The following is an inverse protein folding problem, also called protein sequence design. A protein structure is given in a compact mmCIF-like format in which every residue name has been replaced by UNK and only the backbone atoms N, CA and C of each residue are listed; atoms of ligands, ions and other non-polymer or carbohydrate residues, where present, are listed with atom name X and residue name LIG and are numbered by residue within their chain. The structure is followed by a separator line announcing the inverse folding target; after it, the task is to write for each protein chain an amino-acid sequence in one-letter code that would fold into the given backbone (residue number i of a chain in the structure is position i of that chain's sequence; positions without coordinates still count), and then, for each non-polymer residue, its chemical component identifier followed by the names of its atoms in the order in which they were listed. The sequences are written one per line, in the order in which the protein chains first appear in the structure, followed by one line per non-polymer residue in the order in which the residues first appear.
data_IF_454193459219
#
_entry.id   IF_454193459219
#
_cell.length_a   1.000
_cell.length_b   1.000
_cell.length_c   1.000
_cell.angle_alpha   90.00
_cell.angle_beta   90.00
_cell.angle_gamma   90.00
#
_symmetry.space_group_name_H-M   'P 1'
#
loop_
_entity.id
_entity.type
_entity.pdbx_description
1 polymer ?
#
# COMPACT_ATOMS: atom_id res chain seq x y z
N UNK A 1 11.01 26.48 -63.99
CA UNK A 1 10.34 27.70 -62.69
C UNK A 1 9.72 25.97 -60.99
N UNK A 2 10.52 26.36 -60.40
CA UNK A 2 10.29 24.86 -59.33
C UNK A 2 8.81 25.30 -58.35
N UNK A 3 8.05 24.36 -58.30
CA UNK A 3 7.02 23.83 -57.12
C UNK A 3 7.42 23.71 -55.59
N UNK A 4 8.57 23.16 -55.46
CA UNK A 4 8.72 22.71 -53.89
C UNK A 4 8.70 23.13 -53.02
N UNK A 5 8.68 24.71 -52.78
CA UNK A 5 7.84 25.39 -51.96
C UNK A 5 6.22 25.49 -51.33
N UNK A 6 5.43 25.15 -52.70
CA UNK A 6 3.88 24.37 -52.46
C UNK A 6 3.77 23.43 -51.37
N UNK A 7 4.62 22.91 -51.82
CA UNK A 7 4.47 21.33 -50.52
C UNK A 7 4.37 22.15 -48.94
N UNK A 8 5.43 22.87 -48.57
CA UNK A 8 5.19 23.28 -47.20
C UNK A 8 3.86 24.10 -46.56
N UNK A 9 3.14 24.38 -47.28
CA UNK A 9 1.73 25.37 -47.20
C UNK A 9 0.54 24.02 -47.19
N UNK A 10 0.92 23.03 -47.40
CA UNK A 10 -0.13 21.77 -47.32
C UNK A 10 -0.01 21.54 -45.59
N UNK A 11 -0.90 21.41 -44.83
CA UNK A 11 -1.14 21.10 -43.51
C UNK A 11 -1.24 19.36 -43.30
N UNK A 12 -1.43 18.42 -44.37
CA UNK A 12 -1.59 17.14 -43.73
C UNK A 12 -0.22 16.32 -43.56
N UNK A 13 1.10 17.08 -44.50
CA UNK A 13 2.14 16.66 -43.91
C UNK A 13 2.38 16.67 -42.82
N UNK A 14 1.95 17.61 -41.78
CA UNK A 14 2.32 18.02 -40.89
C UNK A 14 1.85 17.58 -39.21
N UNK A 15 0.24 16.74 -40.41
CA UNK A 15 -0.49 15.75 -38.88
C UNK A 15 0.23 15.14 -38.45
N UNK A 16 0.05 14.96 -36.98
CA UNK A 16 0.78 13.95 -36.25
C UNK A 16 1.76 14.48 -35.37
N UNK A 17 2.50 15.40 -36.04
CA UNK A 17 3.39 16.41 -35.02
C UNK A 17 3.11 17.05 -34.23
N UNK A 18 3.30 16.76 -33.12
CA UNK A 18 2.63 17.58 -31.57
C UNK A 18 3.18 19.05 -31.15
N UNK A 19 4.83 18.96 -31.55
CA UNK A 19 5.45 19.94 -30.95
C UNK A 19 5.56 21.57 -32.11
N UNK A 20 4.99 21.00 -33.47
CA UNK A 20 4.34 22.28 -34.40
C UNK A 20 3.31 23.21 -33.78
N UNK A 21 3.29 24.46 -34.08
CA UNK A 21 2.27 25.26 -34.12
C UNK A 21 2.81 26.66 -34.59
N UNK A 22 1.44 27.51 -35.16
CA UNK A 22 2.12 28.65 -35.36
C UNK A 22 1.88 28.83 -36.70
N UNK A 23 1.48 29.78 -37.54
CA UNK A 23 1.40 29.75 -39.27
C UNK A 23 2.77 28.98 -40.43
N UNK A 24 2.39 28.18 -41.00
CA UNK A 24 1.16 27.61 -41.91
C UNK A 24 0.44 26.86 -41.19
N UNK A 25 0.39 26.36 -40.24
CA UNK A 25 -0.76 25.36 -39.33
C UNK A 25 -1.53 25.78 -38.34
N UNK A 26 -2.66 25.15 -38.38
CA UNK A 26 -3.58 25.59 -37.61
C UNK A 26 -4.09 25.80 -36.30
N UNK A 27 -2.76 25.12 -36.10
CA UNK A 27 -2.29 25.07 -34.19
C UNK A 27 -1.65 26.26 -33.96
N UNK A 28 -2.71 27.05 -32.83
CA UNK A 28 -1.67 27.95 -32.63
C UNK A 28 -0.73 27.56 -31.55
N UNK A 29 0.38 28.42 -31.40
CA UNK A 29 1.04 28.18 -29.95
C UNK A 29 0.69 28.64 -28.75
N UNK A 30 0.60 27.53 -27.80
CA UNK A 30 0.56 28.89 -26.22
C UNK A 30 1.27 29.69 -26.45
N UNK A 31 0.94 30.74 -26.29
CA UNK A 31 1.73 32.33 -25.65
C UNK A 31 2.04 31.23 -24.39
N UNK A 32 4.15 32.04 -25.20
CA UNK A 32 4.92 32.06 -24.10
C UNK A 32 4.81 32.93 -23.00
N UNK A 33 3.63 32.22 -21.70
CA UNK A 33 3.53 32.99 -20.47
C UNK A 33 4.47 33.16 -19.67
N UNK A 34 5.63 34.01 -19.87
CA UNK A 34 6.38 34.73 -19.15
C UNK A 34 5.88 34.95 -17.73
N UNK A 35 6.22 34.53 -17.08
CA UNK A 35 5.85 35.09 -15.60
C UNK A 35 5.52 36.47 -15.25
N UNK A 36 4.08 36.63 -14.82
CA UNK A 36 3.86 36.75 -13.39
C UNK A 36 1.99 37.13 -13.16
N UNK A 37 2.00 37.15 -11.73
CA UNK A 37 0.64 37.79 -10.83
C UNK A 37 -0.61 35.95 -11.44
N UNK A 38 -0.59 35.63 -10.67
CA UNK A 38 -2.43 35.52 -9.77
C UNK A 38 -3.55 35.26 -10.22
N UNK A 39 -4.21 34.18 -10.28
CA UNK A 39 -5.70 34.26 -9.87
C UNK A 39 -5.65 32.65 -10.34
N UNK A 40 -6.35 32.47 -9.42
CA UNK A 40 -6.98 30.68 -9.18
C UNK A 40 -8.44 30.50 -10.58
N UNK A 41 -7.86 29.47 -10.86
CA UNK A 41 -8.75 28.28 -11.91
C UNK A 41 -7.92 26.98 -11.85
N UNK A 42 -8.75 26.13 -11.28
CA UNK A 42 -8.31 25.28 -10.92
C UNK A 42 -8.34 24.09 -11.97
N UNK A 43 -6.84 24.33 -12.40
CA UNK A 43 -6.73 22.93 -13.25
C UNK A 43 -6.01 21.65 -12.68
N UNK A 44 -7.21 20.90 -12.27
CA UNK A 44 -6.81 19.15 -11.76
C UNK A 44 -6.24 18.71 -13.43
N UNK A 45 -5.14 18.28 -13.50
CA UNK A 45 -4.71 16.54 -13.32
C UNK A 45 -3.48 16.41 -13.72
N UNK A 46 -3.09 14.95 -13.02
CA UNK A 46 -1.65 14.43 -13.23
C UNK A 46 -0.31 14.43 -12.88
N UNK A 47 -0.43 14.76 -11.36
CA UNK A 47 0.37 14.09 -10.59
C UNK A 47 0.00 13.25 -9.07
N UNK A 48 -1.23 12.94 -9.56
CA UNK A 48 -1.52 11.85 -8.06
C UNK A 48 -2.28 10.33 -8.23
N UNK A 49 -2.76 10.24 -9.36
CA UNK A 49 -3.64 9.00 -9.40
C UNK A 49 -2.52 7.41 -8.94
N UNK A 50 -1.34 7.52 -9.54
CA UNK A 50 -0.50 6.93 -9.35
C UNK A 50 -0.06 5.89 -7.76
N UNK A 51 -0.44 6.52 -7.15
CA UNK A 51 0.49 6.56 -5.82
C UNK A 51 -0.98 6.49 -5.06
N UNK A 52 -2.14 6.68 -5.69
CA UNK A 52 -3.41 6.81 -4.91
C UNK A 52 -3.79 5.36 -5.06
N UNK A 53 -3.61 4.97 -6.07
CA UNK A 53 -4.47 3.49 -7.23
C UNK A 53 -3.76 2.12 -6.39
N UNK A 54 -1.96 2.44 -6.13
CA UNK A 54 -1.13 1.65 -5.77
C UNK A 54 -1.71 1.15 -4.22
N UNK A 55 -1.72 2.04 -3.61
CA UNK A 55 -1.84 2.23 -2.27
C UNK A 55 -3.24 1.39 -1.87
N UNK A 56 -4.62 1.75 -3.24
CA UNK A 56 -5.76 1.02 -3.13
C UNK A 56 -5.30 -0.56 -3.21
N UNK A 57 -4.95 -0.89 -4.22
CA UNK A 57 -5.05 -2.05 -4.65
C UNK A 57 -4.07 -3.08 -3.33
N UNK A 58 -2.81 -2.37 -2.89
CA UNK A 58 -2.07 -3.10 -1.81
C UNK A 58 -3.23 -3.16 -0.70
N UNK A 59 -3.84 -1.86 -0.38
CA UNK A 59 -4.99 -2.38 0.89
C UNK A 59 -6.04 -3.40 0.61
N UNK A 60 -6.63 -2.79 -0.45
CA UNK A 60 -7.13 -4.26 -0.50
C UNK A 60 -6.62 -5.87 -0.60
N UNK A 61 -5.50 -6.00 -1.36
CA UNK A 61 -4.47 -6.92 -1.53
C UNK A 61 -4.27 -7.46 0.33
N UNK A 62 -3.78 -6.75 1.27
CA UNK A 62 -3.62 -6.96 2.60
C UNK A 62 -4.32 -8.21 2.94
N UNK A 63 -5.89 -8.04 3.19
CA UNK A 63 -6.88 -9.16 3.78
C UNK A 63 -7.20 -10.31 3.19
N UNK A 64 -6.80 -10.44 1.60
CA UNK A 64 -6.87 -11.66 0.94
C UNK A 64 -5.83 -12.57 1.12
N UNK A 65 -4.90 -11.45 1.04
CA UNK A 65 -3.10 -11.71 1.03
C UNK A 65 -2.67 -12.69 2.47
N UNK A 66 -2.81 -11.62 3.15
CA UNK A 66 -3.14 -12.85 4.91
C UNK A 66 -3.60 -13.93 5.10
N UNK A 67 -5.13 -14.14 4.29
CA UNK A 67 -5.84 -15.13 4.58
C UNK A 67 -5.41 -16.19 3.53
N UNK A 68 -4.73 -15.92 2.34
CA UNK A 68 -4.06 -16.94 1.69
C UNK A 68 -3.16 -17.50 2.03
N UNK A 69 -1.75 -16.69 2.24
CA UNK A 69 -0.64 -16.97 3.13
C UNK A 69 -1.11 -17.53 4.39
N UNK A 70 -1.85 -17.18 5.13
CA UNK A 70 -1.99 -17.62 6.72
C UNK A 70 -2.44 -19.27 6.29
N UNK A 71 -3.36 -20.01 5.39
CA UNK A 71 -3.78 -20.64 5.27
C UNK A 71 -3.11 -21.76 4.66
N UNK A 72 -1.99 -21.44 3.66
CA UNK A 72 -1.11 -22.17 3.47
C UNK A 72 0.03 -22.20 4.33
N UNK A 73 0.75 -21.30 5.06
CA UNK A 73 1.58 -22.01 6.44
C UNK A 73 0.69 -22.88 7.11
N UNK A 74 -0.92 -22.57 7.81
CA UNK A 74 -1.45 -23.68 8.40
C UNK A 74 -1.78 -24.89 7.93
N UNK A 75 -1.80 -24.80 6.21
CA UNK A 75 -1.85 -25.90 5.44
C UNK A 75 -0.24 -27.26 5.65
N UNK A 76 0.79 -26.10 5.62
CA UNK A 76 2.11 -27.25 5.69
C UNK A 76 2.22 -27.34 7.02
N UNK A 77 2.12 -26.37 8.04
CA UNK A 77 2.26 -26.85 9.43
C UNK A 77 1.25 -28.21 9.95
N UNK A 78 -0.22 -28.51 9.59
CA UNK A 78 -1.02 -29.25 9.33
C UNK A 78 -0.76 -30.64 8.87
N UNK A 79 0.30 -30.30 7.40
CA UNK A 79 0.69 -31.39 6.62
C UNK A 79 1.84 -32.10 7.22
N UNK A 80 2.80 -31.03 7.51
CA UNK A 80 4.07 -31.96 8.17
C UNK A 80 3.54 -32.79 9.77
N UNK A 81 3.12 -34.24 9.48
CA UNK A 81 2.41 -34.45 10.58
C UNK A 81 3.36 -34.41 12.09
N UNK A 82 5.04 -34.27 11.98
CA UNK A 82 5.66 -34.79 12.94
C UNK A 82 5.42 -33.08 13.51
N UNK A 83 5.77 -32.16 12.63
CA UNK A 83 5.35 -30.68 13.57
C UNK A 83 4.36 -30.43 14.44
N UNK A 84 2.93 -30.83 13.97
CA UNK A 84 1.58 -30.98 14.22
C UNK A 84 1.68 -31.37 16.23
N UNK A 85 2.44 -32.55 15.99
CA UNK A 85 2.50 -33.24 17.79
C UNK A 85 3.81 -32.28 18.43
N UNK A 86 4.62 -31.51 18.01
CA UNK A 86 5.41 -30.80 18.61
C UNK A 86 4.91 -29.54 18.69
N UNK A 87 4.03 -28.71 17.67
CA UNK A 87 3.72 -27.19 17.98
C UNK A 87 2.23 -28.11 19.30
N UNK A 88 1.74 -28.75 19.41
CA UNK A 88 0.88 -29.08 19.88
C UNK A 88 1.14 -29.58 21.36
N UNK A 89 2.41 -30.43 21.66
CA UNK A 89 3.03 -30.18 22.64
C UNK A 89 3.60 -28.86 23.08
N UNK A 90 3.63 -28.16 22.57
CA UNK A 90 5.09 -26.78 23.07
C UNK A 90 3.56 -25.80 23.40
N UNK A 91 2.73 -25.66 22.52
CA UNK A 91 1.45 -25.14 22.87
C UNK A 91 0.30 -25.19 24.53
N UNK A 92 0.51 -26.93 24.95
CA UNK A 92 -0.02 -27.67 25.88
C UNK A 92 0.76 -27.13 26.79
N UNK A 93 2.09 -27.54 26.96
CA UNK A 93 3.33 -26.71 27.58
C UNK A 93 3.21 -25.30 28.27
N UNK A 94 3.16 -24.84 27.45
CA UNK A 94 3.19 -23.44 27.40
C UNK A 94 1.84 -22.81 28.61
N UNK A 95 0.70 -23.60 28.07
CA UNK A 95 -0.70 -23.21 28.91
C UNK A 95 -0.79 -23.70 29.79
N UNK A 96 -0.05 -25.20 30.51
CA UNK A 96 0.20 -25.56 31.51
C UNK A 96 1.20 -25.23 32.48
N UNK A 97 2.29 -24.31 32.36
CA UNK A 97 2.88 -23.08 32.96
C UNK A 97 2.74 -22.02 33.10
N UNK A 98 1.83 -21.27 32.27
CA UNK A 98 0.88 -20.26 32.55
C UNK A 98 -0.23 -20.49 33.46
N UNK A 99 -0.99 -21.28 33.58
CA UNK A 99 -2.06 -22.03 34.24
C UNK A 99 -1.33 -22.28 35.74
N UNK A 100 -0.10 -23.15 36.27
CA UNK A 100 0.59 -23.13 37.23
C UNK A 100 0.98 -21.58 37.53
N UNK A 101 1.67 -20.77 36.50
CA UNK A 101 2.37 -19.52 37.45
C UNK A 101 1.05 -19.02 38.09
N UNK A 102 0.24 -19.02 37.51
CA UNK A 102 -1.02 -18.16 37.66
C UNK A 102 -1.95 -18.89 39.21
N UNK A 103 -1.57 -19.96 39.38
CA UNK A 103 -1.99 -20.80 40.82
C UNK A 103 -0.83 -19.83 41.28
N UNK A 104 0.63 -20.27 41.57
CA UNK A 104 1.38 -20.23 42.26
C UNK A 104 1.27 -18.56 42.70
N UNK A 105 0.80 -17.74 41.46
CA UNK A 105 0.59 -16.04 41.87
C UNK A 105 -0.47 -16.32 42.43
N UNK A 106 -1.13 -16.56 42.63
CA UNK A 106 -2.41 -16.35 43.30
C UNK A 106 -2.22 -17.21 44.54
N UNK A 107 -2.16 -17.84 44.81
CA UNK A 107 -1.26 -18.37 45.87
C UNK A 107 -0.41 -17.83 46.82
N UNK A 108 0.30 -16.97 46.44
CA UNK A 108 1.53 -16.54 46.79
C UNK A 108 1.26 -15.02 47.17
N UNK A 109 -0.05 -14.25 46.83
CA UNK A 109 -0.64 -12.91 46.50
C UNK A 109 -1.99 -13.30 47.90
N UNK A 110 -2.20 -14.20 47.98
CA UNK A 110 -3.56 -14.57 48.96
C UNK A 110 -2.14 -14.78 50.56
N UNK A 111 -1.41 -15.33 50.43
CA UNK A 111 -0.33 -15.56 51.72
C UNK A 111 0.26 -14.57 52.20
N UNK A 112 0.50 -13.45 51.02
CA UNK A 112 0.64 -11.88 51.15
C UNK A 112 -0.08 -11.08 51.80
N UNK A 113 -1.65 -11.42 51.84
CA UNK A 113 -2.76 -10.66 52.23
C UNK A 113 -3.06 -11.22 53.40
N UNK A 114 -2.95 -12.69 53.65
CA UNK A 114 -3.08 -13.19 55.17
C UNK A 114 -2.29 -12.66 56.03
N UNK A 115 -0.67 -12.12 55.78
CA UNK A 115 0.39 -11.72 56.47
C UNK A 115 0.44 -10.28 56.86
N UNK A 116 -0.26 -10.05 55.49
CA UNK A 116 -0.37 -8.15 56.24
C UNK A 116 -1.48 -8.18 56.85
N UNK A 117 -2.69 -9.09 56.87
CA UNK A 117 -3.65 -8.72 57.72
C UNK A 117 -2.99 -9.05 59.44
N UNK A 118 -2.49 -9.63 59.52
CA UNK A 118 -1.88 -10.17 61.05
C UNK A 118 -0.39 -9.29 61.51
N UNK A 119 -0.04 -8.14 60.66
CA UNK A 119 0.85 -7.15 61.17
C UNK A 119 0.40 -5.72 61.03
N UNK A 120 -1.06 -5.69 61.13
CA UNK A 120 -1.86 -4.56 61.30
C UNK A 120 -2.35 -4.48 62.48
#
# INVERSE_FOLDING_TARGET
MGNQLQTLDDQSIYIGNNGLCGPPLLKSCPADKSYDDHEHEHATENKGGEESEFMWFFYAGIGPGFLVGFLVVCGILHFKKSWRYAFFQLVDNMYNKLVVAIEVKAAWVGRKFHKGEFRA
#
